data_IF_661534221102
#
_entry.id   IF_661534221102
#
_cell.length_a   1.000
_cell.length_b   1.000
_cell.length_c   1.000
_cell.angle_alpha   90.00
_cell.angle_beta   90.00
_cell.angle_gamma   90.00
#
_symmetry.space_group_name_H-M   'P 1'
#
loop_
_entity.id
_entity.type
_entity.pdbx_description
1 polymer ?
#
# COMPACT_ATOMS: atom_id res chain seq x y z
N UNK A 1 -17.69 18.12 5.04
CA UNK A 1 -16.45 17.68 5.40
C UNK A 1 -15.11 17.22 4.91
N UNK A 2 -14.11 18.24 5.37
CA UNK A 2 -12.43 17.47 4.36
C UNK A 2 -11.59 16.89 5.08
N UNK A 3 -11.50 15.22 4.06
CA UNK A 3 -10.69 13.89 5.12
C UNK A 3 -9.41 14.55 4.63
N UNK A 4 -8.17 14.67 5.44
CA UNK A 4 -6.92 14.65 5.08
C UNK A 4 -6.75 13.05 4.35
N UNK A 5 -5.92 13.41 3.38
CA UNK A 5 -5.27 12.00 2.30
C UNK A 5 -3.62 11.99 2.78
N UNK A 6 -3.50 10.26 3.39
CA UNK A 6 -2.32 10.16 3.50
C UNK A 6 -1.60 8.79 2.63
N UNK A 7 -0.63 8.91 1.71
CA UNK A 7 -0.07 7.66 1.08
C UNK A 7 1.26 6.72 1.91
N UNK A 8 0.91 5.68 2.01
CA UNK A 8 1.85 4.84 2.99
C UNK A 8 2.75 4.14 1.50
N UNK A 9 3.73 4.55 1.18
CA UNK A 9 4.77 3.49 0.24
C UNK A 9 5.31 2.40 1.09
N UNK A 10 4.89 0.74 1.30
CA UNK A 10 5.40 0.41 2.09
C UNK A 10 5.02 -1.17 1.35
N UNK A 11 5.52 -2.43 2.05
CA UNK A 11 5.61 -3.61 2.33
C UNK A 11 3.76 -3.93 2.83
N UNK A 12 3.45 -4.91 1.77
CA UNK A 12 2.35 -5.89 2.63
C UNK A 12 2.52 -6.50 3.47
N UNK A 13 2.71 -6.97 4.95
CA UNK A 13 2.95 -7.88 5.70
C UNK A 13 1.71 -8.28 5.87
N UNK A 14 1.61 -9.71 6.06
CA UNK A 14 0.78 -10.52 5.49
C UNK A 14 0.08 -10.73 7.26
N UNK A 15 0.64 -11.05 8.39
CA UNK A 15 0.39 -11.28 9.59
C UNK A 15 -0.36 -9.97 10.02
N UNK A 16 -0.02 -8.72 9.24
CA UNK A 16 -1.11 -7.74 9.65
C UNK A 16 -0.37 -6.71 11.21
N UNK A 17 0.29 -6.87 11.28
CA UNK A 17 1.17 -6.39 12.45
C UNK A 17 1.65 -4.75 11.66
N UNK A 18 1.98 -5.15 11.11
CA UNK A 18 3.23 -4.24 10.32
C UNK A 18 3.05 -3.77 8.78
N UNK A 19 3.90 -3.15 8.00
CA UNK A 19 3.75 -2.37 6.17
C UNK A 19 2.45 -1.97 6.48
N UNK A 20 1.91 -2.18 5.28
CA UNK A 20 0.73 -0.96 5.33
C UNK A 20 -0.43 -1.12 5.59
N UNK A 21 -0.97 -2.35 6.35
CA UNK A 21 -1.81 -2.78 7.07
C UNK A 21 -1.73 -2.29 8.36
N UNK A 22 -0.59 -1.97 9.22
CA UNK A 22 -0.76 -0.85 10.29
C UNK A 22 -0.68 0.68 9.98
N UNK A 23 -0.37 0.89 8.83
CA UNK A 23 -0.05 2.34 8.25
C UNK A 23 -1.78 2.88 7.83
N UNK A 24 -2.09 2.49 7.26
CA UNK A 24 -3.69 1.79 6.71
C UNK A 24 -4.76 2.36 7.95
N UNK A 25 -4.21 1.10 9.45
CA UNK A 25 -4.94 1.31 10.33
C UNK A 25 -5.14 2.30 10.96
N UNK A 26 -3.77 2.88 11.33
CA UNK A 26 -3.28 4.33 11.93
C UNK A 26 -3.48 5.22 11.34
N UNK A 27 -3.63 5.35 10.21
CA UNK A 27 -4.67 6.53 9.23
C UNK A 27 -5.81 6.77 9.29
N UNK A 28 -6.73 5.45 9.47
CA UNK A 28 -8.00 5.34 9.77
C UNK A 28 -8.49 5.90 11.21
N UNK A 29 -7.67 5.19 12.40
CA UNK A 29 -7.58 5.72 13.46
C UNK A 29 -7.26 7.14 14.08
N UNK A 30 -6.94 7.69 13.17
CA UNK A 30 -6.60 9.05 13.09
C UNK A 30 -7.37 10.00 12.27
N UNK A 31 -8.31 9.22 11.55
CA UNK A 31 -9.51 10.12 10.83
C UNK A 31 -8.90 10.74 9.47
N UNK A 32 -7.90 9.98 8.83
CA UNK A 32 -7.11 10.32 7.78
C UNK A 32 -7.62 9.25 6.57
N UNK A 33 -7.87 9.60 5.09
CA UNK A 33 -8.51 9.06 4.43
C UNK A 33 -6.74 7.76 3.85
N UNK A 34 -6.28 6.28 4.12
CA UNK A 34 -5.41 6.22 3.68
C UNK A 34 -5.28 5.89 2.52
N UNK A 35 -3.88 5.81 1.88
CA UNK A 35 -3.61 5.18 0.20
C UNK A 35 -2.77 4.55 0.69
N UNK A 36 -2.18 3.45 -0.72
CA UNK A 36 -1.42 3.03 -0.55
C UNK A 36 -0.32 2.43 -1.84
N UNK A 37 1.10 2.25 -1.45
CA UNK A 37 1.42 2.02 -2.68
C UNK A 37 2.32 0.96 -2.37
N UNK A 38 2.14 -0.21 -2.60
CA UNK A 38 3.02 -1.71 -2.41
C UNK A 38 4.05 -2.25 -3.15
N UNK A 39 5.13 -2.36 -2.25
CA UNK A 39 6.62 -2.49 -2.79
C UNK A 39 6.87 -3.57 -2.50
N UNK A 40 6.22 -4.38 -2.08
CA UNK A 40 6.46 -6.24 -1.64
C UNK A 40 5.49 -6.89 -1.10
N UNK A 41 5.64 -7.94 -0.61
CA UNK A 41 4.37 -8.85 0.05
C UNK A 41 5.42 -9.77 0.23
N UNK A 42 5.54 -9.07 2.23
CA UNK A 42 6.30 -10.47 3.18
C UNK A 42 5.55 -11.36 3.57
N UNK A 43 5.26 -12.41 3.45
CA UNK A 43 4.91 -13.85 3.29
C UNK A 43 5.74 -14.98 3.55
N UNK A 44 5.61 -16.18 4.25
CA UNK A 44 6.46 -17.26 4.22
C UNK A 44 5.81 -18.20 3.68
N UNK A 45 6.53 -18.83 2.38
CA UNK A 45 6.22 -20.10 1.78
C UNK A 45 6.50 -21.25 1.93
N UNK A 46 5.85 -21.83 2.73
CA UNK A 46 6.56 -23.32 3.44
C UNK A 46 7.70 -24.27 2.83
N UNK A 47 7.57 -24.12 0.83
CA UNK A 47 7.97 -25.27 -0.11
C UNK A 47 8.78 -24.41 -0.68
N UNK A 48 9.29 -22.98 -0.51
CA UNK A 48 10.19 -22.39 -1.65
C UNK A 48 11.29 -21.48 -0.22
N UNK A 49 10.69 -21.83 0.77
CA UNK A 49 11.42 -20.96 2.15
C UNK A 49 11.81 -19.32 1.74
N UNK A 50 10.95 -19.03 0.85
CA UNK A 50 11.33 -17.53 0.23
C UNK A 50 10.40 -17.04 1.63
N UNK A 51 10.36 -15.46 1.75
CA UNK A 51 9.51 -14.81 2.37
C UNK A 51 9.59 -13.27 2.31
N UNK A 52 9.90 -12.98 1.12
CA UNK A 52 10.04 -11.83 0.30
C UNK A 52 9.51 -11.70 -0.74
N UNK A 53 8.30 -11.37 -1.31
CA UNK A 53 7.94 -11.15 -3.22
C UNK A 53 7.95 -9.73 -3.67
N UNK A 54 9.23 -9.57 -3.90
CA UNK A 54 9.04 -7.64 -4.77
C UNK A 54 8.17 -7.59 -5.67
N UNK A 55 7.56 -6.18 -5.66
CA UNK A 55 6.81 -6.30 -6.75
C UNK A 55 7.57 -4.78 -7.71
N UNK A 56 7.34 -5.10 -9.12
CA UNK A 56 8.21 -4.79 -10.31
C UNK A 56 7.82 -3.05 -10.02
N UNK A 57 8.96 -2.89 -10.38
CA UNK A 57 9.11 -0.44 -10.39
C UNK A 57 8.28 -0.38 -11.05
N UNK A 58 7.89 -0.95 -12.69
CA UNK A 58 6.38 0.26 -13.00
C UNK A 58 4.98 -0.45 -12.26
N UNK A 59 4.45 -1.40 -11.80
CA UNK A 59 3.99 -1.29 -11.05
C UNK A 59 3.56 -0.44 -9.97
N UNK A 60 4.83 -0.50 -9.34
CA UNK A 60 4.81 0.49 -8.01
C UNK A 60 4.74 2.14 -8.43
N UNK A 61 5.37 2.37 -9.88
CA UNK A 61 4.84 3.98 -9.90
C UNK A 61 3.42 4.14 -10.29
N UNK A 62 3.39 2.81 -11.21
CA UNK A 62 1.40 2.97 -11.45
C UNK A 62 0.53 3.34 -10.22
N UNK A 63 0.95 2.50 -8.98
CA UNK A 63 0.55 3.14 -7.84
C UNK A 63 0.17 4.34 -7.81
N UNK A 64 1.66 4.54 -7.43
CA UNK A 64 2.33 5.86 -6.73
C UNK A 64 0.98 6.91 -7.86
N UNK A 65 1.30 6.90 -9.32
CA UNK A 65 0.72 8.21 -10.05
C UNK A 65 -0.52 8.19 -9.71
N UNK A 66 -1.30 7.10 -8.97
CA UNK A 66 -2.57 6.80 -9.56
C UNK A 66 -3.27 7.37 -8.28
N UNK A 67 -2.43 7.18 -7.01
CA UNK A 67 -2.54 7.94 -5.47
C UNK A 67 -2.72 9.78 -5.49
N UNK A 68 -1.53 10.15 -6.30
CA UNK A 68 -2.06 11.28 -6.93
C UNK A 68 -2.21 12.03 -7.28
N UNK A 69 -3.23 11.08 -8.59
CA UNK A 69 -3.80 11.64 -9.14
C UNK A 69 -5.53 12.13 -8.54
N UNK A 70 -5.36 13.04 -8.78
CA UNK A 70 -7.38 13.79 -8.25
C UNK A 70 -8.10 13.89 -9.67
N UNK A 71 -7.80 13.93 -10.67
CA UNK A 71 -8.64 13.34 -11.68
C UNK A 71 -9.54 12.18 -11.62
N UNK A 72 -10.95 12.43 -11.87
CA UNK A 72 -11.90 10.96 -11.51
C UNK A 72 -11.62 9.68 -12.98
N UNK A 73 -10.79 10.56 -14.02
CA UNK A 73 -10.41 9.92 -15.48
C UNK A 73 -9.60 8.67 -15.76
N UNK A 74 -9.14 8.28 -14.32
CA UNK A 74 -7.70 7.20 -14.42
C UNK A 74 -8.43 5.99 -14.76
N UNK A 75 -9.05 5.87 -14.93
CA UNK A 75 -9.78 4.66 -14.80
C UNK A 75 -10.91 4.11 -16.07
N UNK A 76 -11.02 5.13 -16.73
CA UNK A 76 -11.79 5.05 -17.91
C UNK A 76 -11.30 4.81 -19.38
#
# INVERSE_FOLDING_TARGET
MWVPRALSIAGSAARGGAGIQADIKTFQEMGVFGLSSVTGIVAYHPFTNQNVFPIELSAIEAQVYTALDRSTSALS
#
